data_IF_352528251657
#
_entry.id   IF_352528251657
#
_cell.length_a   1.000
_cell.length_b   1.000
_cell.length_c   1.000
_cell.angle_alpha   90.00
_cell.angle_beta   90.00
_cell.angle_gamma   90.00
#
_symmetry.space_group_name_H-M   'P 1'
#
loop_
_entity.id
_entity.type
_entity.pdbx_description
1 polymer ?
#
# COMPACT_ATOMS: atom_id res chain seq x y z
N UNK A 1 0.36 -8.73 -26.26
CA UNK A 1 1.50 -8.27 -25.27
C UNK A 1 1.00 -7.01 -24.61
N UNK A 2 1.12 -7.01 -23.39
CA UNK A 2 1.05 -5.54 -23.04
C UNK A 2 2.27 -4.99 -23.10
N UNK A 3 2.00 -3.49 -22.97
CA UNK A 3 3.29 -2.76 -23.09
C UNK A 3 4.19 -2.42 -21.39
N UNK A 4 5.04 -1.92 -21.61
CA UNK A 4 5.98 -1.91 -20.29
C UNK A 4 4.92 -0.70 -19.32
N UNK A 5 4.91 0.13 -20.16
CA UNK A 5 3.73 0.76 -19.20
C UNK A 5 2.50 0.77 -18.61
N UNK A 6 1.74 -0.64 -18.89
CA UNK A 6 1.26 -1.84 -18.89
C UNK A 6 1.58 -2.10 -18.16
N UNK A 7 2.61 -2.36 -18.34
CA UNK A 7 2.71 -3.58 -17.13
C UNK A 7 3.09 -2.76 -15.21
N UNK A 8 3.78 -1.66 -15.50
CA UNK A 8 3.85 -0.85 -14.53
C UNK A 8 3.09 -0.28 -13.59
N UNK A 9 1.82 0.06 -14.24
CA UNK A 9 0.63 0.25 -14.02
C UNK A 9 0.04 -1.24 -13.14
N UNK A 10 -0.43 -1.79 -13.88
CA UNK A 10 -0.76 -3.27 -13.52
C UNK A 10 0.01 -3.47 -12.08
N UNK A 11 1.45 -3.69 -12.09
CA UNK A 11 1.94 -4.13 -11.03
C UNK A 11 1.62 -2.87 -9.70
N UNK A 12 1.32 -1.86 -10.26
CA UNK A 12 1.13 -0.54 -8.95
C UNK A 12 -0.36 -0.74 -8.27
N UNK A 13 -1.35 -1.48 -9.11
CA UNK A 13 -2.26 -1.25 -8.65
C UNK A 13 -3.12 -3.13 -8.39
N UNK A 14 -2.01 -4.16 -8.14
CA UNK A 14 -2.52 -5.80 -7.57
C UNK A 14 -1.68 -5.91 -6.88
N UNK A 15 -2.40 -6.70 -5.93
CA UNK A 15 -1.67 -7.15 -4.70
C UNK A 15 -0.87 -8.69 -4.74
N UNK A 16 -1.47 -9.41 -5.90
CA UNK A 16 -1.10 -10.45 -5.97
C UNK A 16 -0.21 -10.23 -7.88
N UNK A 17 0.30 -11.17 -7.78
CA UNK A 17 1.27 -11.01 -9.04
C UNK A 17 1.53 -12.64 -9.07
N UNK A 18 1.11 -13.18 -10.50
CA UNK A 18 1.85 -14.67 -10.63
C UNK A 18 2.14 -14.92 -12.16
N UNK A 19 2.46 -15.68 -12.60
CA UNK A 19 2.89 -16.80 -13.75
C UNK A 19 1.55 -17.91 -13.66
N UNK A 20 0.89 -17.71 -14.58
CA UNK A 20 0.29 -18.86 -14.77
C UNK A 20 -0.37 -19.57 -15.99
N UNK A 21 -1.06 -20.65 -15.80
CA UNK A 21 -1.31 -21.51 -16.86
C UNK A 21 -2.24 -21.63 -17.17
N UNK A 22 -3.19 -21.20 -18.66
CA UNK A 22 -4.20 -21.07 -18.42
C UNK A 22 -4.90 -23.01 -19.16
N UNK A 23 -6.20 -22.96 -17.96
CA UNK A 23 -6.10 -24.58 -18.21
C UNK A 23 -7.40 -24.50 -19.09
N UNK A 24 -8.53 -23.64 -18.72
CA UNK A 24 -9.94 -23.47 -19.04
C UNK A 24 -10.25 -21.81 -19.21
N UNK A 25 -10.78 -21.64 -20.33
CA UNK A 25 -11.36 -20.68 -20.40
C UNK A 25 -13.30 -20.16 -20.27
N UNK A 26 -14.28 -19.45 -19.91
CA UNK A 26 -15.01 -19.19 -19.74
C UNK A 26 -15.74 -20.35 -18.00
N UNK A 27 -14.92 -20.51 -17.55
CA UNK A 27 -14.50 -21.61 -16.57
C UNK A 27 -13.93 -21.28 -15.11
N UNK A 28 -14.39 -21.83 -13.77
CA UNK A 28 -13.83 -21.17 -12.92
C UNK A 28 -14.07 -22.50 -11.85
N UNK A 29 -13.16 -22.82 -10.74
CA UNK A 29 -12.60 -23.84 -9.88
C UNK A 29 -13.76 -24.07 -9.04
N UNK A 30 -14.75 -22.83 -8.79
CA UNK A 30 -15.90 -22.73 -8.21
C UNK A 30 -16.98 -22.50 -8.64
N UNK A 31 -17.97 -23.69 -8.85
CA UNK A 31 -19.39 -23.17 -10.21
C UNK A 31 -20.00 -22.02 -10.33
N UNK A 32 -20.56 -21.65 -8.75
CA UNK A 32 -21.57 -19.87 -8.54
C UNK A 32 -20.09 -18.94 -9.37
N UNK A 33 -19.02 -19.03 -9.41
CA UNK A 33 -18.20 -18.14 -10.23
C UNK A 33 -18.15 -18.39 -11.47
N UNK A 34 -18.52 -19.33 -12.56
CA UNK A 34 -18.29 -19.49 -13.64
C UNK A 34 -18.71 -18.35 -14.48
N UNK A 35 -18.30 -17.67 -15.42
CA UNK A 35 -18.81 -16.99 -15.85
C UNK A 35 -18.06 -16.17 -17.91
N UNK A 36 -18.39 -15.82 -18.65
CA UNK A 36 -17.74 -15.61 -20.27
C UNK A 36 -16.55 -14.65 -19.85
N UNK A 37 -16.20 -14.29 -18.39
CA UNK A 37 -15.18 -13.38 -18.27
C UNK A 37 -13.66 -13.79 -17.33
N UNK A 38 -14.08 -15.47 -16.86
CA UNK A 38 -13.26 -15.94 -16.00
C UNK A 38 -12.40 -17.29 -17.12
N UNK A 39 -11.43 -17.17 -16.01
CA UNK A 39 -10.52 -18.80 -16.39
C UNK A 39 -10.30 -19.27 -15.33
N UNK A 40 -9.75 -20.63 -15.28
CA UNK A 40 -9.15 -21.46 -15.06
C UNK A 40 -7.54 -21.49 -14.85
N UNK A 41 -6.61 -20.77 -14.48
CA UNK A 41 -5.42 -21.02 -14.46
C UNK A 41 -4.55 -21.99 -13.31
N UNK A 42 -3.23 -22.73 -13.77
CA UNK A 42 -2.69 -23.37 -12.58
C UNK A 42 -1.63 -21.81 -12.37
N UNK A 43 -1.23 -21.93 -10.90
CA UNK A 43 -0.33 -20.71 -10.48
C UNK A 43 1.09 -21.99 -10.85
N UNK A 44 1.76 -21.26 -11.53
CA UNK A 44 3.24 -21.54 -11.96
C UNK A 44 4.07 -21.50 -11.10
N UNK A 45 4.15 -19.97 -10.74
CA UNK A 45 4.86 -18.94 -10.37
C UNK A 45 4.52 -17.85 -9.52
N UNK A 46 4.71 -17.35 -8.66
CA UNK A 46 4.40 -16.40 -7.83
C UNK A 46 5.30 -15.43 -7.95
N UNK A 47 4.98 -14.28 -8.32
CA UNK A 47 6.29 -13.11 -8.43
C UNK A 47 5.91 -12.03 -6.79
N UNK A 48 4.80 -11.36 -7.12
CA UNK A 48 4.25 -10.79 -5.45
C UNK A 48 3.17 -11.54 -5.05
N UNK A 49 3.05 -11.60 -3.82
CA UNK A 49 1.56 -12.14 -2.98
C UNK A 49 1.81 -11.70 -1.58
N UNK A 50 0.68 -10.93 -1.32
CA UNK A 50 0.23 -11.23 0.36
C UNK A 50 0.68 -12.39 1.24
N UNK A 51 0.53 -12.42 2.32
CA UNK A 51 1.37 -13.75 2.92
C UNK A 51 -0.17 -14.99 2.70
N UNK A 52 -1.64 -14.43 3.13
CA UNK A 52 -2.25 -15.40 2.23
C UNK A 52 -2.36 -16.30 0.94
N UNK A 53 -1.37 -15.58 0.43
CA UNK A 53 -1.53 -16.16 -1.27
C UNK A 53 -0.17 -17.36 -1.28
N UNK A 54 0.52 -17.04 -0.22
CA UNK A 54 2.21 -17.75 -0.66
C UNK A 54 2.06 -19.18 -0.81
N UNK A 55 1.23 -20.05 -0.49
CA UNK A 55 0.78 -21.16 -0.52
C UNK A 55 0.32 -21.90 -1.66
N UNK A 56 -0.38 -21.49 -2.72
CA UNK A 56 -1.11 -21.44 -3.61
C UNK A 56 -0.50 -21.97 -5.02
N UNK A 57 1.02 -21.95 -4.89
CA UNK A 57 1.63 -22.57 -5.91
C UNK A 57 1.40 -24.11 -6.77
N UNK A 58 1.05 -24.37 -7.68
CA UNK A 58 0.71 -25.91 -8.46
C UNK A 58 -1.04 -25.68 -8.03
N UNK A 59 -1.57 -24.78 -7.99
CA UNK A 59 -3.24 -25.03 -7.68
C UNK A 59 -3.63 -24.33 -8.45
N UNK A 60 -4.98 -24.72 -8.93
CA UNK A 60 -5.58 -24.11 -9.86
C UNK A 60 -6.62 -22.94 -9.07
N UNK A 61 -6.50 -22.03 -9.81
CA UNK A 61 -7.36 -21.04 -9.51
C UNK A 61 -8.50 -20.15 -10.44
N UNK A 62 -9.51 -19.80 -9.89
CA UNK A 62 -10.21 -18.60 -11.04
C UNK A 62 -10.00 -17.02 -10.65
N UNK A 63 -9.73 -16.79 -12.43
CA UNK A 63 -9.20 -15.53 -12.15
C UNK A 63 -10.39 -15.05 -13.35
N UNK A 64 -10.72 -13.76 -12.75
CA UNK A 64 -12.26 -13.08 -13.59
C UNK A 64 -11.04 -12.00 -14.29
N UNK A 65 -11.71 -11.55 -15.55
CA UNK A 65 -10.92 -10.05 -16.15
C UNK A 65 -12.69 -9.33 -16.34
N UNK A 66 -12.07 -7.75 -16.69
CA UNK A 66 -12.72 -6.87 -16.56
C UNK A 66 -13.57 -7.19 -17.82
N UNK A 67 -12.79 -7.80 -18.88
CA UNK A 67 -13.24 -8.29 -20.44
C UNK A 67 -12.62 -8.94 -20.91
N UNK A 68 -12.90 -10.24 -21.06
CA UNK A 68 -12.48 -11.72 -21.59
C UNK A 68 -11.20 -11.23 -22.65
N UNK A 69 -10.24 -11.53 -22.17
CA UNK A 69 -9.02 -11.39 -23.74
C UNK A 69 -8.84 -12.63 -24.47
N UNK A 70 -8.76 -13.11 -25.33
CA UNK A 70 -8.34 -14.03 -26.40
C UNK A 70 -7.03 -14.63 -25.77
N UNK A 71 -7.95 -15.68 -25.31
CA UNK A 71 -6.74 -16.21 -24.70
C UNK A 71 -7.51 -18.29 -24.23
N UNK A 72 -6.07 -18.45 -24.83
CA UNK A 72 -6.39 -19.93 -25.42
C UNK A 72 -5.69 -21.03 -24.39
N UNK A 73 -6.31 -22.49 -23.80
CA UNK A 73 -5.93 -23.41 -23.20
C UNK A 73 -4.23 -23.79 -23.66
N UNK A 74 -3.29 -23.98 -22.22
CA UNK A 74 -1.94 -24.44 -22.26
C UNK A 74 -1.19 -22.74 -22.38
N UNK A 75 -1.62 -21.59 -22.72
CA UNK A 75 -1.03 -20.46 -22.32
C UNK A 75 -0.55 -19.91 -21.30
N UNK A 76 0.55 -19.60 -21.24
CA UNK A 76 1.22 -18.74 -20.27
C UNK A 76 1.06 -17.29 -20.09
N UNK A 77 0.80 -16.64 -19.18
CA UNK A 77 0.99 -15.29 -19.01
C UNK A 77 0.84 -15.30 -17.42
N UNK A 78 1.34 -13.91 -17.33
CA UNK A 78 1.55 -13.10 -16.06
C UNK A 78 0.28 -12.62 -15.85
N UNK A 79 -0.27 -12.58 -14.44
CA UNK A 79 -1.58 -12.08 -14.16
C UNK A 79 -1.90 -11.26 -13.27
N UNK A 80 -2.22 -9.61 -12.84
CA UNK A 80 -2.05 -9.25 -12.11
C UNK A 80 -3.25 -8.85 -11.78
N UNK A 81 -3.75 -9.28 -10.14
CA UNK A 81 -4.82 -9.07 -9.35
C UNK A 81 -4.95 -8.89 -8.64
N UNK A 82 -5.58 -8.90 -7.61
CA UNK A 82 -6.87 -8.55 -6.37
C UNK A 82 -7.32 -9.51 -6.05
N UNK A 83 -7.00 -10.13 -4.49
CA UNK A 83 -8.09 -11.27 -4.29
C UNK A 83 -9.96 -10.76 -4.48
N UNK A 84 -10.29 -11.65 -5.09
CA UNK A 84 -11.64 -11.78 -4.78
C UNK A 84 -12.74 -12.48 -4.36
N UNK A 85 -13.00 -13.87 -4.45
CA UNK A 85 -13.50 -14.66 -3.37
C UNK A 85 -12.45 -15.81 -2.79
N UNK A 86 -12.90 -16.28 -1.23
CA UNK A 86 -12.03 -16.97 -0.83
C UNK A 86 -12.82 -18.02 -0.31
N UNK A 87 -12.58 -19.42 -0.91
CA UNK A 87 -13.23 -20.44 -0.17
C UNK A 87 -12.44 -21.70 -0.77
N UNK A 88 -12.82 -23.32 -0.73
CA UNK A 88 -12.43 -24.17 -1.33
C UNK A 88 -11.31 -23.78 -2.16
N UNK A 89 -10.96 -23.19 -3.04
CA UNK A 89 -10.37 -22.75 -3.74
C UNK A 89 -10.24 -20.91 -3.72
N UNK A 90 -9.19 -20.21 -4.63
CA UNK A 90 -9.69 -19.00 -4.60
C UNK A 90 -9.76 -18.13 -5.86
N UNK A 91 -10.54 -17.57 -6.01
CA UNK A 91 -10.70 -16.23 -7.13
C UNK A 91 -10.13 -15.06 -6.65
N UNK A 92 -9.58 -14.42 -8.07
CA UNK A 92 -8.64 -13.58 -8.22
C UNK A 92 -9.35 -12.50 -9.15
N UNK A 93 -9.51 -11.27 -9.40
CA UNK A 93 -9.87 -9.70 -10.19
C UNK A 93 -8.60 -9.49 -10.78
N UNK A 94 -8.54 -9.56 -12.23
CA UNK A 94 -7.55 -9.45 -12.76
C UNK A 94 -7.78 -7.76 -13.18
N UNK A 95 -6.30 -7.08 -12.71
CA UNK A 95 -6.10 -5.56 -13.19
C UNK A 95 -5.41 -5.89 -14.42
N UNK A 96 -4.94 -6.58 -15.14
CA UNK A 96 -4.40 -7.46 -16.42
C UNK A 96 -3.50 -8.27 -16.50
N UNK A 97 -3.13 -8.23 -17.34
CA UNK A 97 -2.18 -9.58 -17.71
C UNK A 97 -1.15 -8.96 -18.89
N UNK A 98 -0.19 -10.18 -18.72
CA UNK A 98 1.33 -10.01 -19.92
C UNK A 98 1.08 -11.31 -20.59
N UNK A 99 1.63 -11.59 -21.96
CA UNK A 99 1.52 -12.73 -22.50
C UNK A 99 3.19 -12.84 -22.49
N UNK A 100 3.55 -14.15 -22.07
CA UNK A 100 4.82 -14.78 -22.12
C UNK A 100 4.97 -15.24 -23.52
N UNK A 101 6.37 -15.10 -23.42
CA UNK A 101 7.23 -15.27 -25.27
C UNK A 101 7.88 -16.48 -24.60
N UNK A 102 7.64 -17.69 -25.23
CA UNK A 102 9.38 -18.64 -25.69
C UNK A 102 10.39 -18.37 -24.54
N UNK A 103 10.93 -17.00 -24.96
CA UNK A 103 12.13 -16.64 -24.15
C UNK A 103 11.83 -16.62 -22.42
N UNK A 104 10.99 -15.89 -22.36
CA UNK A 104 10.89 -15.68 -20.76
C UNK A 104 10.32 -16.96 -20.37
N UNK A 105 9.51 -17.75 -20.88
CA UNK A 105 9.72 -19.12 -20.10
C UNK A 105 10.48 -20.25 -20.12
N UNK A 106 11.46 -20.07 -20.68
CA UNK A 106 12.64 -20.96 -21.13
C UNK A 106 13.35 -20.49 -19.67
N UNK A 107 13.53 -18.95 -19.59
CA UNK A 107 14.45 -17.84 -18.17
C UNK A 107 13.53 -18.58 -17.20
N UNK A 108 12.23 -18.46 -17.05
CA UNK A 108 11.19 -19.31 -15.54
C UNK A 108 11.46 -20.16 -15.39
N UNK A 109 12.06 -21.22 -16.11
CA UNK A 109 11.87 -22.79 -15.99
C UNK A 109 13.75 -22.40 -15.23
N UNK A 110 14.71 -22.03 -16.15
CA UNK A 110 16.17 -22.03 -15.26
C UNK A 110 16.66 -21.17 -14.38
N UNK A 111 15.10 -20.43 -13.73
CA UNK A 111 15.21 -19.08 -12.78
C UNK A 111 15.40 -19.84 -11.29
N UNK A 112 16.20 -21.16 -11.14
CA UNK A 112 15.55 -21.52 -9.95
C UNK A 112 17.12 -21.47 -8.96
N UNK A 113 17.43 -19.83 -9.80
CA UNK A 113 18.73 -19.20 -9.01
C UNK A 113 18.39 -17.82 -9.46
N UNK A 114 18.05 -16.98 -9.46
CA UNK A 114 17.80 -16.18 -9.91
C UNK A 114 16.21 -15.61 -10.36
N UNK A 115 15.84 -13.91 -10.00
CA UNK A 115 15.03 -13.34 -10.35
C UNK A 115 14.35 -13.14 -11.91
N UNK A 116 13.66 -13.94 -12.53
CA UNK A 116 13.76 -13.11 -13.74
C UNK A 116 13.18 -11.49 -14.31
N UNK A 117 13.34 -11.33 -15.29
CA UNK A 117 12.77 -10.06 -15.92
C UNK A 117 12.15 -9.29 -15.50
N UNK A 118 10.83 -9.88 -15.88
CA UNK A 118 9.44 -9.91 -15.12
C UNK A 118 9.29 -9.74 -14.01
N UNK A 119 9.78 -10.13 -12.50
CA UNK A 119 10.08 -10.45 -11.65
C UNK A 119 10.50 -8.99 -10.81
N UNK A 120 11.81 -8.47 -11.51
CA UNK A 120 12.75 -7.49 -11.31
C UNK A 120 11.72 -6.37 -11.59
N UNK A 121 11.06 -6.32 -13.00
CA UNK A 121 10.46 -5.15 -13.45
C UNK A 121 8.69 -5.14 -12.74
N UNK A 122 8.19 -6.02 -11.69
CA UNK A 122 7.11 -6.15 -10.64
C UNK A 122 7.49 -5.63 -9.27
N UNK A 123 8.55 -6.24 -8.91
CA UNK A 123 9.44 -5.43 -7.52
C UNK A 123 9.51 -3.84 -7.83
N UNK A 124 10.45 -3.46 -8.77
CA UNK A 124 10.79 -1.93 -9.13
C UNK A 124 9.33 -1.28 -9.40
N UNK A 125 8.38 -1.55 -9.78
CA UNK A 125 6.99 -1.32 -9.78
C UNK A 125 6.17 -1.15 -8.95
N UNK A 126 6.53 -2.18 -7.90
CA UNK A 126 5.66 -2.08 -6.13
C UNK A 126 6.30 -1.03 -5.70
N UNK A 127 7.85 -1.08 -5.75
CA UNK A 127 8.78 -0.18 -5.04
C UNK A 127 8.45 1.54 -5.49
N UNK A 128 8.43 1.58 -6.83
CA UNK A 128 8.27 2.81 -7.45
C UNK A 128 6.93 3.69 -6.59
N UNK A 129 6.07 2.90 -6.72
CA UNK A 129 4.35 3.14 -6.50
C UNK A 129 4.64 3.19 -5.39
N UNK A 130 4.97 2.41 -3.87
CA UNK A 130 5.50 2.68 -2.40
C UNK A 130 6.47 3.80 -2.49
N UNK A 131 7.33 4.63 -2.99
CA UNK A 131 7.99 5.39 -3.69
C UNK A 131 7.22 6.86 -3.55
N UNK A 132 6.39 6.73 -4.53
CA UNK A 132 5.35 7.78 -4.87
C UNK A 132 4.51 8.21 -4.24
N UNK A 133 3.34 6.88 -3.04
CA UNK A 133 2.69 7.32 -2.19
C UNK A 133 3.39 8.54 -1.05
N UNK A 134 4.79 7.75 -0.78
CA UNK A 134 5.56 8.42 0.03
C UNK A 134 6.14 9.69 -0.07
N UNK A 135 6.49 9.79 -1.35
CA UNK A 135 6.98 11.09 -2.08
C UNK A 135 5.55 12.08 -1.62
N UNK A 136 4.44 11.27 -2.42
CA UNK A 136 3.27 12.16 -1.89
C UNK A 136 2.74 12.99 -0.64
N UNK A 137 3.46 11.83 0.43
CA UNK A 137 3.13 12.62 1.62
C UNK A 137 4.05 13.28 2.26
N UNK A 138 5.49 12.93 1.79
CA UNK A 138 6.53 14.25 1.95
C UNK A 138 5.97 15.77 1.99
N UNK A 139 5.90 15.54 0.52
CA UNK A 139 5.17 16.70 -0.24
C UNK A 139 4.10 17.50 -0.13
N UNK A 140 2.97 16.62 0.41
CA UNK A 140 2.41 17.37 1.42
C UNK A 140 2.41 18.04 3.25
N UNK A 141 3.21 17.33 3.40
CA UNK A 141 3.59 17.53 5.06
C UNK A 141 3.90 19.13 5.00
N UNK A 142 3.61 19.81 5.94
CA UNK A 142 4.26 21.15 6.37
C UNK A 142 5.80 21.13 6.59
N UNK A 143 6.02 20.00 7.63
CA UNK A 143 7.30 19.38 7.94
C UNK A 143 7.59 18.09 8.11
N UNK A 144 8.77 17.68 7.62
CA UNK A 144 9.65 16.22 8.19
C UNK A 144 10.45 16.32 9.03
N UNK A 145 10.43 15.71 10.95
CA UNK A 145 11.33 15.97 11.49
C UNK A 145 12.00 14.55 11.73
N UNK A 146 12.93 14.36 12.50
CA UNK A 146 13.84 12.80 13.02
C UNK A 146 13.32 13.64 14.70
N UNK A 147 13.28 13.05 15.59
CA UNK A 147 13.50 13.08 16.95
C UNK A 147 12.73 11.97 18.00
N UNK A 148 12.10 12.16 18.92
CA UNK A 148 11.87 11.16 20.00
C UNK A 148 10.75 12.17 20.96
N UNK A 149 9.62 11.18 21.18
CA UNK A 149 8.34 11.61 21.89
C UNK A 149 9.03 11.89 23.43
N UNK A 150 8.94 12.85 23.75
CA UNK A 150 9.27 13.03 24.90
C UNK A 150 7.68 13.34 26.30
N UNK A 151 7.19 13.59 25.68
CA UNK A 151 6.04 13.47 26.18
C UNK A 151 4.50 13.02 25.81
N UNK A 152 3.74 12.31 26.13
CA UNK A 152 2.50 12.27 25.77
C UNK A 152 1.37 12.33 26.44
N UNK A 153 0.00 12.96 25.90
CA UNK A 153 -1.09 13.73 27.30
C UNK A 153 -2.40 13.90 26.08
N UNK A 154 -3.09 13.32 27.19
CA UNK A 154 -5.27 13.74 26.11
C UNK A 154 -4.51 15.35 25.97
N UNK A 155 -5.53 15.13 24.64
CA UNK A 155 -5.64 16.58 24.46
C UNK A 155 -6.95 17.70 24.99
N UNK A 156 -6.37 19.20 25.34
CA UNK A 156 -7.44 19.57 26.04
C UNK A 156 -8.73 20.13 24.83
N UNK A 157 -9.06 19.23 23.84
CA UNK A 157 -9.64 19.29 22.63
C UNK A 157 -11.12 18.70 22.79
N UNK A 158 -11.61 19.36 23.20
CA UNK A 158 -13.29 18.62 23.42
C UNK A 158 -13.73 18.09 22.02
N UNK A 159 -14.35 17.30 22.08
CA UNK A 159 -15.38 16.60 20.92
C UNK A 159 -16.25 18.12 20.26
N UNK A 160 -16.61 18.20 19.32
CA UNK A 160 -17.85 19.06 18.85
C UNK A 160 -19.16 18.12 18.75
N UNK A 161 -19.16 17.01 18.92
CA UNK A 161 -20.06 16.27 18.71
C UNK A 161 -19.84 14.90 19.49
N UNK A 162 -20.63 14.21 20.75
CA UNK A 162 -20.33 12.97 21.34
C UNK A 162 -20.86 11.67 20.07
N UNK A 163 -20.00 10.72 19.54
CA UNK A 163 -20.17 10.13 18.62
C UNK A 163 -19.42 8.93 19.51
N UNK A 164 -19.74 7.49 19.22
CA UNK A 164 -19.01 6.26 19.52
C UNK A 164 -17.85 6.61 18.77
N UNK A 165 -17.46 6.88 18.08
CA UNK A 165 -16.47 7.23 16.83
C UNK A 165 -15.68 7.76 17.16
N UNK A 166 -15.33 8.38 18.59
CA UNK A 166 -15.00 9.93 18.97
C UNK A 166 -13.23 9.28 19.40
N UNK A 167 -12.09 10.10 18.34
CA UNK A 167 -10.92 10.11 17.65
C UNK A 167 -10.21 10.23 19.06
N UNK A 168 -10.82 9.74 20.50
CA UNK A 168 -9.66 10.12 21.82
C UNK A 168 -8.57 11.10 21.56
N UNK A 169 -8.72 11.62 21.12
CA UNK A 169 -7.74 13.37 20.93
C UNK A 169 -6.49 13.19 21.91
N UNK A 170 -4.62 12.93 21.56
CA UNK A 170 -3.52 13.29 22.69
C UNK A 170 -2.86 13.85 21.70
N UNK A 171 -1.77 14.54 22.40
CA UNK A 171 -0.91 15.50 21.91
C UNK A 171 0.62 14.54 22.20
N UNK A 172 1.43 14.03 21.50
CA UNK A 172 2.83 13.93 21.49
C UNK A 172 3.69 14.97 21.43
N UNK A 173 4.26 15.33 22.29
CA UNK A 173 5.22 16.31 22.03
C UNK A 173 6.79 15.85 21.84
N UNK A 174 7.44 15.91 20.67
CA UNK A 174 8.34 15.54 20.25
C UNK A 174 9.67 16.69 19.58
N UNK A 175 10.86 15.99 20.68
CA UNK A 175 11.78 16.79 20.78
C UNK A 175 12.84 16.68 18.98
N UNK A 176 13.02 17.53 18.76
CA UNK A 176 13.51 17.42 17.11
C UNK A 176 15.41 17.39 17.02
N UNK A 177 15.65 16.27 16.61
CA UNK A 177 17.22 16.29 16.24
C UNK A 177 17.25 16.68 15.20
N UNK A 178 16.78 16.36 14.02
CA UNK A 178 17.03 16.92 12.65
C UNK A 178 15.78 17.06 12.17
N UNK A 179 15.85 18.17 11.60
CA UNK A 179 14.54 19.12 10.61
C UNK A 179 14.75 18.23 9.02
N UNK A 180 14.07 17.50 8.46
CA UNK A 180 14.57 16.93 6.87
C UNK A 180 13.80 18.07 6.13
N UNK A 181 12.68 18.16 6.25
CA UNK A 181 11.95 19.72 5.24
C UNK A 181 11.08 20.37 6.64
N UNK A 182 11.41 21.66 5.72
CA UNK A 182 10.51 22.79 6.94
C UNK A 182 11.72 23.33 7.79
N UNK A 183 11.00 24.38 8.67
CA UNK A 183 12.02 25.32 9.27
C UNK A 183 12.71 24.76 10.50
N UNK A 184 14.41 24.76 9.64
CA UNK A 184 15.66 24.49 10.21
C UNK A 184 16.03 24.35 11.96
N UNK A 185 15.81 25.99 12.67
CA UNK A 185 15.10 26.12 13.71
C UNK A 185 14.29 25.56 14.31
N UNK A 186 13.68 24.25 14.29
CA UNK A 186 12.27 23.69 14.85
C UNK A 186 13.60 22.93 16.08
N UNK A 187 13.09 23.05 17.26
CA UNK A 187 13.35 22.29 18.30
C UNK A 187 12.52 21.30 18.83
N UNK A 188 11.10 21.37 18.97
CA UNK A 188 10.26 20.95 19.40
C UNK A 188 8.92 21.28 18.42
N UNK A 189 8.23 20.27 18.77
CA UNK A 189 6.63 20.02 17.85
C UNK A 189 5.91 18.94 18.55
N UNK A 190 4.90 19.90 18.72
CA UNK A 190 3.79 19.18 19.22
C UNK A 190 2.66 18.78 18.18
N UNK A 191 2.39 17.06 17.77
CA UNK A 191 1.65 16.35 16.99
C UNK A 191 0.27 15.99 18.06
N UNK A 192 -1.24 16.41 17.15
CA UNK A 192 -2.20 15.73 17.80
C UNK A 192 -2.58 14.52 16.91
N UNK A 193 -2.67 13.07 17.64
CA UNK A 193 -3.21 11.74 16.72
C UNK A 193 -4.01 11.43 17.61
N UNK A 194 -5.17 10.32 17.05
CA UNK A 194 -6.06 9.54 17.29
C UNK A 194 -5.84 8.58 18.66
N UNK A 195 -6.22 8.35 20.12
CA UNK A 195 -5.58 7.27 20.95
C UNK A 195 -6.68 6.32 20.44
N UNK A 196 -7.80 6.13 20.08
CA UNK A 196 -9.09 5.65 19.95
C UNK A 196 -8.83 3.94 18.90
N UNK A 197 -9.38 2.72 19.97
CA UNK A 197 -9.24 1.21 19.16
C UNK A 197 -10.30 1.44 17.81
N UNK A 198 -10.86 2.17 17.91
CA UNK A 198 -11.79 2.54 16.97
C UNK A 198 -11.48 2.12 15.48
N UNK A 199 -12.43 1.09 14.55
CA UNK A 199 -11.76 0.87 13.54
C UNK A 199 -11.75 1.72 12.90
N UNK A 200 -12.33 3.15 12.63
CA UNK A 200 -11.72 4.66 11.82
C UNK A 200 -10.30 4.69 12.30
N UNK A 201 -9.93 4.60 13.37
CA UNK A 201 -8.50 5.36 13.99
C UNK A 201 -7.47 4.36 13.73
N UNK A 202 -7.89 2.91 14.06
CA UNK A 202 -6.69 1.48 14.17
C UNK A 202 -5.59 1.66 13.39
N UNK A 203 -5.53 2.18 12.16
CA UNK A 203 -4.69 2.65 11.04
C UNK A 203 -3.40 3.68 11.11
N UNK A 204 -4.15 4.25 12.57
CA UNK A 204 -3.21 6.07 12.65
C UNK A 204 -2.11 5.25 13.36
N UNK A 205 -1.00 6.15 13.42
CA UNK A 205 -0.02 5.86 14.26
C UNK A 205 0.14 6.25 16.01
N UNK A 206 -0.29 5.41 16.94
CA UNK A 206 -0.03 5.54 18.20
C UNK A 206 1.55 5.72 18.79
N UNK A 207 1.78 6.67 19.47
CA UNK A 207 3.01 7.39 20.15
C UNK A 207 2.89 7.18 21.54
N UNK A 208 3.96 6.47 21.73
CA UNK A 208 4.76 6.29 22.91
C UNK A 208 6.12 7.24 24.16
N UNK A 209 5.85 7.65 24.92
CA UNK A 209 6.95 8.57 25.46
C UNK A 209 8.27 7.45 25.23
N UNK A 210 9.43 8.26 24.85
CA UNK A 210 10.73 7.72 24.19
C UNK A 210 10.77 7.20 22.82
N UNK A 211 9.86 7.01 22.29
CA UNK A 211 9.62 6.68 20.85
C UNK A 211 10.45 7.52 19.48
N UNK A 212 11.46 6.95 18.74
CA UNK A 212 12.15 7.35 18.29
C UNK A 212 11.84 7.19 16.79
N UNK A 213 11.56 7.85 15.89
CA UNK A 213 11.66 8.18 14.56
C UNK A 213 11.70 9.41 13.32
N UNK A 214 10.68 9.36 12.62
CA UNK A 214 10.86 10.65 11.44
C UNK A 214 9.01 10.38 11.28
N UNK A 215 8.79 12.01 11.51
CA UNK A 215 7.28 12.03 11.33
C UNK A 215 7.14 13.03 10.23
N UNK A 216 6.02 13.04 9.36
CA UNK A 216 5.73 14.06 8.22
C UNK A 216 4.01 14.57 8.98
N UNK A 217 4.87 15.80 9.62
CA UNK A 217 3.73 16.45 9.90
C UNK A 217 2.87 17.22 9.10
N UNK A 218 1.69 17.32 9.20
CA UNK A 218 0.63 17.89 8.32
C UNK A 218 0.20 18.86 9.41
N UNK A 219 -0.13 20.33 8.50
CA UNK A 219 -0.86 21.54 8.98
C UNK A 219 -2.56 21.53 8.73
N UNK A 220 -3.57 21.69 9.65
CA UNK A 220 -4.57 21.82 9.35
C UNK A 220 -5.58 20.63 8.58
N UNK A 221 -6.65 21.41 8.01
CA UNK A 221 -7.17 20.70 6.95
C UNK A 221 -6.62 20.62 5.74
N UNK A 222 -6.00 21.45 5.08
CA UNK A 222 -5.40 21.79 4.03
C UNK A 222 -4.12 20.50 3.54
N UNK A 223 -3.91 20.48 4.38
CA UNK A 223 -2.28 19.37 4.08
C UNK A 223 -2.80 18.24 4.35
N UNK A 224 -3.32 17.93 5.28
CA UNK A 224 -4.43 16.55 6.02
C UNK A 224 -4.53 15.48 5.03
N UNK A 225 -5.49 16.15 4.09
CA UNK A 225 -6.99 15.34 3.26
C UNK A 225 -6.41 14.71 2.69
N UNK A 226 -4.83 14.75 1.94
CA UNK A 226 -4.43 13.30 1.35
C UNK A 226 -4.09 12.11 1.76
N UNK A 227 -4.80 11.00 1.47
CA UNK A 227 -4.66 9.65 1.34
C UNK A 227 -5.85 9.32 2.95
N UNK A 228 -6.68 10.29 3.45
CA UNK A 228 -7.18 10.19 4.88
C UNK A 228 -8.41 9.86 4.46
N UNK A 229 -9.43 9.11 4.85
CA UNK A 229 -10.80 8.95 4.83
C UNK A 229 -11.66 10.07 5.35
N UNK A 230 -12.42 10.61 4.57
CA UNK A 230 -13.38 11.69 4.91
C UNK A 230 -13.97 12.05 5.97
N UNK A 231 -14.43 10.68 6.74
CA UNK A 231 -14.81 10.54 8.20
C UNK A 231 -13.74 11.16 9.08
N UNK A 232 -12.47 10.87 9.00
CA UNK A 232 -10.92 11.08 9.70
C UNK A 232 -10.82 12.69 9.65
N UNK A 233 -10.97 13.06 8.41
CA UNK A 233 -10.89 14.23 7.94
C UNK A 233 -11.59 15.31 8.63
N UNK A 234 -13.38 14.83 8.79
CA UNK A 234 -14.07 15.90 9.56
C UNK A 234 -14.17 15.88 10.54
N UNK A 235 -13.39 15.08 11.23
CA UNK A 235 -13.02 14.87 12.75
C UNK A 235 -12.15 15.90 13.12
N UNK A 236 -11.28 16.25 12.01
CA UNK A 236 -10.07 17.15 12.25
C UNK A 236 -10.52 18.78 13.12
N UNK A 237 -10.20 18.98 14.00
CA UNK A 237 -10.86 20.54 14.77
C UNK A 237 -10.95 21.63 13.81
N UNK A 238 -11.89 22.69 13.76
CA UNK A 238 -11.93 23.77 12.69
C UNK A 238 -10.89 24.61 13.60
N UNK A 239 -9.38 25.00 12.99
CA UNK A 239 -8.64 25.82 13.59
C UNK A 239 -7.28 25.20 12.59
N UNK A 240 -6.80 26.54 11.51
CA UNK A 240 -6.09 26.12 10.54
C UNK A 240 -4.27 25.76 11.54
N UNK A 241 -3.77 25.71 12.52
CA UNK A 241 -2.32 25.66 13.06
C UNK A 241 -2.47 24.73 13.91
N UNK A 242 -3.19 23.57 13.93
CA UNK A 242 -2.67 21.91 14.48
C UNK A 242 -1.96 21.26 13.59
N UNK A 243 -0.78 21.06 14.73
CA UNK A 243 -0.19 19.76 13.69
C UNK A 243 -0.77 18.03 13.98
N UNK A 244 -0.86 17.97 12.98
CA UNK A 244 -1.30 16.44 13.01
C UNK A 244 -0.51 15.51 12.24
N UNK A 245 -0.84 13.77 12.50
CA UNK A 245 -0.56 12.61 12.22
C UNK A 245 -1.48 11.90 12.16
N UNK A 246 -2.22 11.73 10.58
CA UNK A 246 -3.69 10.69 10.70
C UNK A 246 -3.30 9.76 9.95
N UNK A 247 -2.39 9.51 9.01
CA UNK A 247 -2.20 8.52 7.99
C UNK A 247 -0.74 7.32 8.67
N UNK A 248 -0.91 6.10 8.21
CA UNK A 248 0.08 5.31 8.67
C UNK A 248 1.50 6.16 7.86
N UNK A 249 1.28 6.56 7.28
CA UNK A 249 2.72 7.25 6.27
C UNK A 249 2.97 7.76 7.19
N UNK A 250 2.31 8.80 8.21
CA UNK A 250 2.78 10.07 9.11
C UNK A 250 4.25 9.73 10.24
N UNK A 251 4.42 8.45 10.15
CA UNK A 251 5.48 7.97 11.06
C UNK A 251 5.92 6.90 9.86
N UNK A 252 7.46 7.00 10.29
CA UNK A 252 8.33 6.04 9.62
C UNK A 252 9.50 5.49 10.99
N UNK A 253 10.01 4.39 10.69
CA UNK A 253 11.14 4.03 11.41
C UNK A 253 12.56 4.87 11.42
N UNK A 254 13.63 4.69 12.12
CA UNK A 254 14.91 5.64 11.99
C UNK A 254 15.51 5.21 10.09
N UNK A 255 15.15 4.22 10.09
CA UNK A 255 15.98 3.11 9.18
C UNK A 255 15.96 3.53 7.93
N UNK A 256 14.74 3.85 7.50
CA UNK A 256 14.35 4.47 6.44
C UNK A 256 14.45 6.36 6.34
N UNK A 257 15.56 6.83 6.84
CA UNK A 257 15.88 8.04 6.79
C UNK A 257 16.47 8.66 5.84
N UNK A 258 17.42 7.86 5.14
CA UNK A 258 17.87 7.78 3.82
C UNK A 258 17.10 7.39 2.55
N UNK A 259 16.20 6.71 2.50
CA UNK A 259 15.42 6.73 1.66
C UNK A 259 14.59 8.34 1.83
N UNK A 260 14.05 8.59 2.93
CA UNK A 260 12.81 10.00 2.46
C UNK A 260 13.66 11.05 2.48
N UNK A 261 15.19 11.08 2.66
CA UNK A 261 15.99 12.28 2.36
C UNK A 261 16.05 12.46 0.42
N UNK A 262 16.14 10.44 0.14
CA UNK A 262 16.44 10.76 -1.78
C UNK A 262 15.41 11.31 -2.14
N UNK A 263 14.38 11.00 -1.63
CA UNK A 263 12.57 11.51 -2.23
C UNK A 263 12.29 12.59 -1.97
N UNK A 264 12.88 13.37 -1.29
CA UNK A 264 12.83 15.23 -1.25
C UNK A 264 14.10 15.88 -1.61
N UNK A 265 15.25 15.03 -2.09
CA UNK A 265 16.32 15.46 -3.37
C UNK A 265 15.72 15.26 -4.87
N UNK A 266 14.75 14.90 -5.55
CA UNK A 266 14.07 14.27 -6.53
C UNK A 266 12.63 15.05 -6.27
#
# INVERSE_FOLDING_TARGET
MSSKSDIKKYAAQSAFVFTGKVIKTKAATMQPLAASNTIIAEVVHIINAPPMFTSVNGQQITVRFKKMPSLKAGQLITVFANGWVFGDTIAVDAVGYSEETGKSIAAAKTAMAGKSAMSVMVENAVTDNKDAILKERIDSAEMSVVGEVTKVKKSDMEPTHISEHNPLWQEATIKVDEVVKGKKSTKEVKVMFPASDDVRWKKINKYSEGQKGIWMIQKGKKQAAKGIAAKVFAAIPAGSDVFTTLHQSDFMPLNELSRIKSLIKK
#
